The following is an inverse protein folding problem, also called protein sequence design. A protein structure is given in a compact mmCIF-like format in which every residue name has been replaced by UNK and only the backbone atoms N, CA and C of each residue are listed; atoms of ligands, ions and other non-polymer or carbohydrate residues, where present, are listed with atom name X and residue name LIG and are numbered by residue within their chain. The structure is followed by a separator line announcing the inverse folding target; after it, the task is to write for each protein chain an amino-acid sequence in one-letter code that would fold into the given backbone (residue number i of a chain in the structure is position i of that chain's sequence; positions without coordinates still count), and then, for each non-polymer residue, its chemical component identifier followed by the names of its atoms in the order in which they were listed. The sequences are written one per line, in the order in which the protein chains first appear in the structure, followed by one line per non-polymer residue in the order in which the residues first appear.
data_IF_543444163361
#
_entry.id   IF_543444163361
#
_cell.length_a   1.000
_cell.length_b   1.000
_cell.length_c   1.000
_cell.angle_alpha   90.00
_cell.angle_beta   90.00
_cell.angle_gamma   90.00
#
_symmetry.space_group_name_H-M   'P 1'
#
loop_
_entity.id
_entity.type
_entity.pdbx_description
1 polymer ?
#
# COMPACT_ATOMS: atom_id res chain seq x y z
N UNK A 1 59.13 13.90 -28.03
CA UNK A 1 57.83 13.23 -27.54
C UNK A 1 58.03 13.35 -26.15
N UNK A 2 57.25 14.01 -25.33
CA UNK A 2 56.64 13.95 -24.04
C UNK A 2 56.51 12.78 -23.46
N UNK A 3 56.51 11.94 -22.78
CA UNK A 3 56.25 10.65 -21.80
C UNK A 3 55.75 11.42 -20.60
N UNK A 4 54.03 11.89 -20.64
CA UNK A 4 52.92 11.56 -19.69
C UNK A 4 53.41 10.60 -18.75
N UNK A 5 54.29 10.79 -17.62
CA UNK A 5 53.93 9.72 -16.56
C UNK A 5 52.80 10.00 -15.67
N UNK A 6 51.80 9.37 -15.99
CA UNK A 6 50.51 10.05 -15.32
C UNK A 6 50.74 8.57 -13.94
N UNK A 7 50.29 9.64 -12.88
CA UNK A 7 50.88 9.39 -11.79
C UNK A 7 49.50 9.12 -10.83
N UNK A 8 50.44 7.59 -10.82
CA UNK A 8 49.30 6.24 -10.47
C UNK A 8 48.54 6.55 -9.04
N UNK A 9 48.32 7.83 -8.40
CA UNK A 9 47.57 7.94 -7.64
C UNK A 9 46.40 9.02 -7.83
N UNK A 10 46.74 9.78 -9.04
CA UNK A 10 45.51 10.08 -9.37
C UNK A 10 44.49 8.69 -10.14
N UNK A 11 44.68 7.93 -10.42
CA UNK A 11 43.83 7.27 -11.02
C UNK A 11 43.52 6.52 -9.70
N UNK A 12 43.97 6.31 -8.74
CA UNK A 12 42.95 5.15 -7.22
C UNK A 12 42.14 6.14 -6.99
N UNK A 13 42.42 7.35 -6.78
CA UNK A 13 40.91 8.50 -6.51
C UNK A 13 40.19 8.48 -7.16
N UNK A 14 40.07 8.29 -8.54
CA UNK A 14 39.39 8.35 -9.98
C UNK A 14 38.35 7.25 -9.68
N UNK A 15 39.03 5.85 -9.32
CA UNK A 15 38.67 4.34 -9.15
C UNK A 15 37.98 4.73 -7.85
N UNK A 16 37.89 5.34 -6.96
CA UNK A 16 37.61 5.37 -5.71
C UNK A 16 35.88 6.47 -5.76
N UNK A 17 36.25 7.20 -6.50
CA UNK A 17 34.87 8.24 -6.92
C UNK A 17 34.25 7.20 -7.10
N UNK A 18 34.72 6.56 -8.28
CA UNK A 18 33.64 6.13 -9.36
C UNK A 18 33.45 5.07 -8.88
N UNK A 19 33.64 4.27 -7.95
CA UNK A 19 32.74 3.28 -6.90
C UNK A 19 31.34 3.74 -5.76
N UNK A 20 32.26 5.23 -5.37
CA UNK A 20 31.16 5.55 -4.34
C UNK A 20 30.00 6.20 -5.31
N UNK A 21 29.97 6.58 -6.82
CA UNK A 21 29.35 7.07 -7.35
C UNK A 21 27.87 6.04 -7.51
N UNK A 22 29.00 4.69 -8.14
CA UNK A 22 27.82 3.50 -8.49
C UNK A 22 27.08 3.39 -7.23
N UNK A 23 28.11 3.23 -6.05
CA UNK A 23 27.22 2.46 -4.93
C UNK A 23 26.30 3.54 -4.65
N UNK A 24 26.05 4.91 -4.98
CA UNK A 24 24.94 5.74 -4.30
C UNK A 24 23.68 5.60 -5.57
N UNK A 25 24.20 5.37 -6.75
CA UNK A 25 23.20 4.84 -7.76
C UNK A 25 22.79 3.53 -6.99
N UNK A 26 23.51 2.95 -7.08
CA UNK A 26 22.86 1.55 -6.86
C UNK A 26 21.90 1.19 -5.11
N UNK A 27 22.26 2.23 -4.36
CA UNK A 27 21.38 2.52 -3.30
C UNK A 27 20.20 3.40 -3.60
N UNK A 28 20.43 4.30 -3.75
CA UNK A 28 19.04 4.98 -4.52
C UNK A 28 18.09 4.01 -5.30
N UNK A 29 18.64 3.13 -6.31
CA UNK A 29 18.09 2.04 -6.98
C UNK A 29 16.89 1.40 -6.18
N UNK A 30 17.81 0.82 -5.13
CA UNK A 30 17.31 -0.06 -4.04
C UNK A 30 16.10 0.51 -3.19
N UNK A 31 16.33 1.76 -3.01
CA UNK A 31 15.68 2.37 -1.89
C UNK A 31 14.04 2.31 -3.02
N UNK A 32 14.12 2.63 -4.00
CA UNK A 32 13.08 2.99 -5.10
C UNK A 32 12.27 1.43 -5.41
N UNK A 33 12.79 0.46 -5.30
CA UNK A 33 12.18 -0.92 -5.43
C UNK A 33 11.75 -1.14 -4.25
N UNK A 34 12.18 -1.16 -2.90
CA UNK A 34 11.22 -1.51 -2.30
C UNK A 34 10.33 -0.47 -1.51
N UNK A 35 10.15 0.31 -2.11
CA UNK A 35 8.89 1.63 -2.06
C UNK A 35 7.81 1.03 -3.12
N UNK A 36 8.46 0.35 -4.08
CA UNK A 36 7.64 -0.06 -5.57
C UNK A 36 7.21 -1.00 -4.78
N UNK A 37 7.17 -2.02 -4.22
CA UNK A 37 7.19 -3.58 -4.02
C UNK A 37 5.95 -3.53 -3.04
N UNK A 38 6.33 -2.65 -1.65
CA UNK A 38 5.58 -2.56 -0.69
C UNK A 38 4.21 -1.41 -1.19
N UNK A 39 4.24 -0.74 -2.10
CA UNK A 39 3.00 0.02 -2.70
C UNK A 39 2.32 -1.23 -3.52
N UNK A 40 2.52 -2.28 -4.07
CA UNK A 40 1.87 -3.07 -5.09
C UNK A 40 0.72 -4.23 -3.86
N UNK A 41 1.74 -4.51 -2.70
CA UNK A 41 0.97 -5.85 -1.78
C UNK A 41 -0.45 -4.70 -1.13
N UNK A 42 0.23 -3.15 -0.64
CA UNK A 42 -0.70 -2.41 0.06
C UNK A 42 -1.67 -2.59 -0.71
N UNK A 43 -1.84 -2.03 -1.98
CA UNK A 43 -3.29 -1.84 -3.23
C UNK A 43 -3.73 -3.06 -2.85
N UNK A 44 -2.93 -4.11 -3.96
CA UNK A 44 -3.57 -5.70 -3.90
C UNK A 44 -4.85 -6.24 -2.30
N UNK A 45 -3.70 -5.70 -1.49
CA UNK A 45 -5.02 -5.68 -0.13
C UNK A 45 -5.76 -4.52 0.33
N UNK A 46 -5.35 -3.76 -0.18
CA UNK A 46 -6.73 -2.60 -0.52
C UNK A 46 -7.83 -2.84 -1.22
N UNK A 47 -7.57 -3.35 -1.97
CA UNK A 47 -8.87 -4.24 -2.89
C UNK A 47 -9.39 -5.62 -2.85
N UNK A 48 -8.18 -6.13 -2.10
CA UNK A 48 -9.41 -7.41 -1.58
C UNK A 48 -10.28 -6.74 -0.30
N UNK A 49 -9.87 -6.15 0.20
CA UNK A 49 -10.56 -5.56 1.53
C UNK A 49 -11.85 -4.84 1.05
N UNK A 50 -11.95 -4.06 -0.33
CA UNK A 50 -12.55 -3.12 -0.90
C UNK A 50 -13.59 -4.39 -1.86
N UNK A 51 -13.60 -5.39 -2.35
CA UNK A 51 -14.12 -6.91 -2.88
C UNK A 51 -14.86 -7.57 -1.59
N UNK A 52 -14.03 -7.71 -0.45
CA UNK A 52 -14.91 -8.58 0.68
C UNK A 52 -16.00 -7.92 1.34
N UNK A 53 -16.14 -6.43 1.18
CA UNK A 53 -16.64 -4.95 1.76
C UNK A 53 -17.73 -5.11 1.12
N UNK A 54 -17.97 -5.00 -0.68
CA UNK A 54 -18.97 -5.28 -1.46
C UNK A 54 -19.49 -6.59 -1.16
N UNK A 55 -18.77 -7.71 -1.40
CA UNK A 55 -19.77 -8.70 -1.37
C UNK A 55 -20.88 -8.89 -0.18
N UNK A 56 -20.48 -8.56 1.09
CA UNK A 56 -21.17 -8.24 2.43
C UNK A 56 -22.26 -7.24 1.88
N UNK A 57 -22.06 -6.06 1.43
CA UNK A 57 -22.75 -4.81 0.86
C UNK A 57 -23.71 -5.76 -0.27
N UNK A 58 -23.54 -6.27 -0.58
CA UNK A 58 -24.53 -6.70 -1.73
C UNK A 58 -25.33 -8.35 -1.18
N UNK A 59 -25.16 -8.62 -0.75
CA UNK A 59 -25.50 -9.37 0.38
C UNK A 59 -26.60 -8.68 1.51
N UNK A 60 -26.67 -7.49 1.91
CA UNK A 60 -27.33 -6.96 2.48
C UNK A 60 -28.11 -5.97 1.81
N UNK A 61 -27.77 -5.74 0.42
CA UNK A 61 -29.08 -5.27 -0.23
C UNK A 61 -30.02 -6.44 -0.73
N UNK A 62 -29.90 -7.16 -0.65
CA UNK A 62 -30.79 -9.01 -0.98
C UNK A 62 -31.49 -9.02 0.42
N UNK A 63 -30.99 -8.83 1.93
CA UNK A 63 -31.46 -9.61 2.62
C UNK A 63 -32.08 -8.67 3.50
N UNK A 64 -31.70 -7.35 3.74
CA UNK A 64 -32.20 -5.96 4.83
C UNK A 64 -31.18 -6.01 5.86
N UNK A 65 -30.10 -7.00 5.84
CA UNK A 65 -28.94 -7.37 7.13
C UNK A 65 -27.67 -7.72 6.70
N UNK A 66 -27.30 -6.50 7.34
CA UNK A 66 -25.83 -6.24 7.43
C UNK A 66 -25.25 -7.48 8.03
N UNK A 67 -24.11 -8.64 7.44
CA UNK A 67 -22.99 -9.32 8.07
C UNK A 67 -21.80 -8.42 8.85
N UNK A 68 -21.66 -8.51 10.14
CA UNK A 68 -21.34 -7.93 11.16
C UNK A 68 -19.81 -8.87 11.64
N UNK A 69 -20.22 -9.86 11.27
CA UNK A 69 -19.52 -11.02 11.38
C UNK A 69 -17.88 -10.61 11.66
N UNK A 70 -16.60 -10.91 12.70
CA UNK A 70 -15.31 -10.87 12.36
C UNK A 70 -15.17 -11.55 11.62
N UNK A 71 -14.10 -11.95 10.78
CA UNK A 71 -13.10 -12.82 10.49
C UNK A 71 -11.46 -12.71 11.22
N UNK A 72 -10.97 -13.35 11.81
CA UNK A 72 -9.85 -12.92 12.41
C UNK A 72 -9.66 -11.84 12.41
N UNK A 73 -8.76 -11.31 11.71
CA UNK A 73 -8.05 -9.65 12.08
C UNK A 73 -8.90 -8.92 11.49
N UNK A 74 -10.21 -9.06 10.64
CA UNK A 74 -10.88 -8.70 9.90
C UNK A 74 -12.35 -8.17 10.82
N UNK A 75 -12.77 -7.18 10.95
CA UNK A 75 -13.47 -6.79 11.39
C UNK A 75 -15.03 -6.06 10.31
N UNK A 76 -16.07 -5.90 10.80
CA UNK A 76 -16.82 -5.16 9.92
C UNK A 76 -17.89 -4.33 10.62
N UNK A 77 -17.65 -3.27 10.60
CA UNK A 77 -18.96 -2.59 11.17
C UNK A 77 -20.34 -1.15 10.03
N UNK A 78 -21.36 -1.03 10.58
CA UNK A 78 -22.37 -0.03 9.84
C UNK A 78 -22.46 0.73 10.75
N UNK A 79 -22.70 2.17 10.09
CA UNK A 79 -22.69 3.21 10.94
C UNK A 79 -24.09 3.96 10.17
N UNK A 80 -25.06 4.47 10.34
CA UNK A 80 -25.64 5.39 10.04
C UNK A 80 -25.01 6.82 9.82
N UNK A 81 -25.19 7.37 8.38
CA UNK A 81 -24.44 8.96 8.36
C UNK A 81 -25.67 9.80 9.16
N UNK A 82 -25.08 11.27 9.00
CA UNK A 82 -25.94 12.00 9.64
C UNK A 82 -27.14 12.54 8.05
N UNK A 83 -26.83 12.09 7.16
CA UNK A 83 -28.05 11.49 6.25
C UNK A 83 -28.70 10.33 6.64
N UNK A 84 -29.90 10.54 6.68
CA UNK A 84 -30.82 9.57 7.30
C UNK A 84 -30.90 8.46 5.76
N UNK A 85 -30.59 9.11 4.88
CA UNK A 85 -30.61 7.91 3.57
C UNK A 85 -29.51 7.43 3.58
N UNK A 86 -28.57 7.37 4.29
CA UNK A 86 -27.24 6.94 3.76
C UNK A 86 -26.79 6.34 4.84
N UNK A 87 -26.07 4.66 4.71
CA UNK A 87 -24.95 3.91 5.39
C UNK A 87 -23.68 3.67 5.37
N UNK A 88 -22.94 3.57 6.25
CA UNK A 88 -21.68 3.96 6.14
C UNK A 88 -21.04 2.38 6.65
N UNK A 89 -20.68 1.60 5.62
CA UNK A 89 -20.37 0.12 5.72
C UNK A 89 -18.53 0.59 5.78
N UNK A 90 -18.21 -0.06 7.09
CA UNK A 90 -16.57 0.08 7.06
C UNK A 90 -16.35 -1.92 7.14
N UNK A 91 -14.67 -1.81 6.85
CA UNK A 91 -14.16 -2.93 6.84
C UNK A 91 -12.60 -2.62 7.71
N UNK A 92 -12.13 -2.61 8.90
CA UNK A 92 -10.92 -2.74 9.19
C UNK A 92 -9.83 -3.88 9.35
N UNK A 93 -8.69 -4.33 8.90
CA UNK A 93 -7.84 -5.40 8.66
C UNK A 93 -7.24 -4.79 9.91
N UNK A 94 -7.27 -5.31 11.28
CA UNK A 94 -5.77 -4.96 12.43
C UNK A 94 -4.43 -5.60 11.86
N UNK A 95 -4.48 -6.60 11.04
CA UNK A 95 -2.95 -6.33 10.20
C UNK A 95 -2.06 -5.86 10.13
N UNK A 96 -0.61 -6.41 10.21
CA UNK A 96 0.75 -4.80 9.77
C UNK A 96 0.51 -4.31 9.37
N UNK A 97 -0.21 -3.20 10.02
CA UNK A 97 -0.06 -1.81 9.57
C UNK A 97 -1.84 -1.60 9.15
N UNK A 98 -2.60 -1.74 10.06
CA UNK A 98 -3.83 -1.50 10.14
C UNK A 98 -4.84 -0.59 8.65
N UNK A 99 -5.60 -1.47 8.07
CA UNK A 99 -5.86 -1.13 6.99
C UNK A 99 -7.48 -1.01 6.98
N UNK A 100 -8.13 0.58 6.59
CA UNK A 100 -9.70 0.75 6.81
C UNK A 100 -10.07 0.83 5.26
N UNK A 101 -11.04 0.74 4.90
CA UNK A 101 -11.80 0.62 3.38
C UNK A 101 -13.01 0.96 4.54
N UNK A 102 -13.96 2.18 3.94
CA UNK A 102 -15.73 2.29 4.15
C UNK A 102 -16.29 2.95 2.76
N UNK A 103 -17.59 2.42 2.50
CA UNK A 103 -18.65 2.80 1.09
C UNK A 103 -19.78 3.02 2.23
N UNK A 104 -20.23 4.35 1.77
CA UNK A 104 -21.31 4.73 1.71
C UNK A 104 -21.96 4.32 0.85
N UNK A 105 -23.67 4.03 1.59
CA UNK A 105 -24.30 3.13 0.56
C UNK A 105 -26.05 3.80 0.97
N UNK A 106 -27.08 3.88 -0.23
CA UNK A 106 -28.23 4.43 0.17
C UNK A 106 -29.02 3.22 0.97
N UNK A 107 -29.38 3.66 2.28
CA UNK A 107 -30.13 2.76 2.78
C UNK A 107 -31.25 2.27 1.60
N UNK A 108 -31.48 0.64 1.84
CA UNK A 108 -32.87 0.02 1.23
C UNK A 108 -33.57 0.08 2.08
N UNK A 109 -35.25 0.50 1.74
CA UNK A 109 -35.82 0.97 2.55
C UNK A 109 -37.47 -0.37 2.16
#
# INVERSE_FOLDING_TARGET
MKKYSYCKGVSLIEALISVAIMLFILFSMFLVFNSAILSSSVVDDKVNLYDQLNDRIDNYRLTGVFDNTSSGTITFSEQQLSDPELIRFTINDSSNGGMTVSKDVAKYT
#
